data_IF_016244656132
#
_entry.id   IF_016244656132
#
_cell.length_a   1.000
_cell.length_b   1.000
_cell.length_c   1.000
_cell.angle_alpha   90.00
_cell.angle_beta   90.00
_cell.angle_gamma   90.00
#
_symmetry.space_group_name_H-M   'P 1'
#
loop_
_entity.id
_entity.type
_entity.pdbx_description
1 polymer ?
#
# COMPACT_ATOMS: atom_id res chain seq x y z
N UNK A 1 -17.80 -1.76 16.56
CA UNK A 1 -16.96 -0.99 16.28
C UNK A 1 -15.38 -1.45 15.54
N UNK A 2 -14.60 -0.85 14.76
CA UNK A 2 -13.07 -1.19 14.58
C UNK A 2 -12.44 -0.81 15.45
N UNK A 3 -11.37 -1.10 15.51
CA UNK A 3 -9.55 -0.78 16.36
C UNK A 3 -8.67 -1.58 15.21
N UNK A 4 -7.78 0.32 15.04
CA UNK A 4 -6.32 -0.58 14.29
C UNK A 4 -5.37 0.23 14.90
N UNK A 5 -4.38 -0.45 14.69
CA UNK A 5 -2.65 0.32 15.04
C UNK A 5 -1.84 0.20 13.85
N UNK A 6 -1.27 1.37 13.50
CA UNK A 6 -0.19 1.35 12.49
C UNK A 6 1.20 1.40 13.56
N UNK A 7 2.14 0.91 13.27
CA UNK A 7 3.20 1.16 13.58
C UNK A 7 4.51 0.41 12.46
N UNK A 8 5.67 1.26 12.75
CA UNK A 8 6.52 1.00 11.69
C UNK A 8 7.04 -0.59 12.58
N UNK A 9 7.50 -1.31 11.22
CA UNK A 9 8.16 -3.15 11.41
C UNK A 9 9.76 -2.53 11.73
N UNK A 10 9.92 -3.10 12.88
CA UNK A 10 11.38 -3.49 13.24
C UNK A 10 12.13 -4.74 12.72
N UNK A 11 13.19 -4.78 12.99
CA UNK A 11 13.97 -6.20 12.75
C UNK A 11 13.77 -7.15 13.52
N UNK A 12 12.84 -6.89 14.45
CA UNK A 12 11.73 -8.50 14.89
C UNK A 12 10.39 -7.80 14.65
N UNK A 13 9.96 -8.98 13.56
CA UNK A 13 8.59 -9.43 13.05
C UNK A 13 7.40 -9.61 14.38
N UNK A 14 7.72 -10.57 15.19
CA UNK A 14 6.95 -11.05 16.70
C UNK A 14 6.90 -9.60 17.39
N UNK A 15 7.90 -9.15 17.73
CA UNK A 15 7.48 -7.61 18.16
C UNK A 15 6.66 -6.88 17.55
N UNK A 16 7.32 -6.18 16.49
CA UNK A 16 5.86 -5.80 15.75
C UNK A 16 5.17 -5.95 15.46
N UNK A 17 4.64 -7.57 15.45
CA UNK A 17 3.25 -7.88 15.48
C UNK A 17 2.43 -7.68 16.97
N UNK A 18 3.26 -7.97 17.94
CA UNK A 18 2.85 -7.26 18.61
C UNK A 18 2.01 -6.29 19.76
N UNK A 19 3.12 -5.33 19.46
CA UNK A 19 2.92 -3.87 19.40
C UNK A 19 1.68 -3.43 18.66
N UNK A 20 1.85 -3.81 17.44
CA UNK A 20 0.60 -3.19 16.17
C UNK A 20 -0.59 -3.70 17.17
N UNK A 21 -0.69 -5.20 17.62
CA UNK A 21 -2.17 -5.72 18.08
C UNK A 21 -2.30 -4.62 19.39
N UNK A 22 -1.48 -4.64 20.43
CA UNK A 22 -1.21 -3.68 21.71
C UNK A 22 -2.17 -2.37 21.39
N UNK A 23 -1.50 -1.81 20.11
CA UNK A 23 -1.90 -0.46 19.89
C UNK A 23 -3.78 -0.60 19.34
N UNK A 24 -3.86 -1.21 18.76
CA UNK A 24 -5.34 -1.82 18.14
C UNK A 24 -6.06 -2.06 19.28
N UNK A 25 -5.58 -2.81 20.26
CA UNK A 25 -6.47 -3.00 21.64
C UNK A 25 -6.65 -1.83 22.46
N UNK A 26 -6.05 -0.69 22.51
CA UNK A 26 -5.56 0.34 23.33
C UNK A 26 -7.41 1.54 23.18
N UNK A 27 -7.61 1.22 24.71
CA UNK A 27 -8.86 2.29 24.75
C UNK A 27 -10.21 1.33 24.31
N UNK A 28 -10.02 0.08 23.89
CA UNK A 28 -10.86 -0.93 23.09
C UNK A 28 -11.45 -1.48 25.02
N UNK A 29 -10.59 -1.58 25.85
CA UNK A 29 -11.02 -2.24 27.79
C UNK A 29 -10.80 -3.83 26.36
N UNK A 30 -10.27 -4.15 26.28
CA UNK A 30 -10.10 -5.59 25.52
C UNK A 30 -8.43 -6.14 25.50
N UNK A 31 -8.62 -7.32 26.02
CA UNK A 31 -7.10 -7.96 26.13
C UNK A 31 -6.84 -8.72 24.99
N UNK A 32 -5.62 -9.17 24.61
CA UNK A 32 -5.41 -10.04 23.70
C UNK A 32 -5.98 -11.13 23.81
N UNK A 33 -6.25 -12.20 25.02
CA UNK A 33 -7.05 -13.16 25.68
C UNK A 33 -8.35 -12.82 25.11
N UNK A 34 -8.76 -11.85 24.58
CA UNK A 34 -10.89 -11.71 24.08
C UNK A 34 -10.43 -11.75 23.13
N UNK A 35 -9.66 -11.81 21.66
CA UNK A 35 -9.30 -11.94 20.49
C UNK A 35 -9.76 -13.67 20.05
N UNK A 36 -10.37 -13.67 19.64
CA UNK A 36 -11.08 -15.20 19.29
C UNK A 36 -10.35 -16.15 18.24
N UNK A 37 -9.90 -15.13 17.28
CA UNK A 37 -9.02 -15.87 16.07
C UNK A 37 -8.16 -14.81 15.40
N UNK A 38 -7.05 -15.01 14.98
CA UNK A 38 -6.09 -13.89 14.46
C UNK A 38 -5.56 -14.71 13.59
N UNK A 39 -5.40 -13.60 11.85
CA UNK A 39 -4.87 -13.97 10.99
C UNK A 39 -3.39 -12.85 10.47
N UNK A 40 -2.47 -13.76 10.60
CA UNK A 40 -0.97 -13.12 10.46
C UNK A 40 -0.97 -12.68 8.69
N UNK A 41 -0.74 -11.52 8.29
CA UNK A 41 -0.71 -11.29 7.26
C UNK A 41 0.34 -11.07 6.69
N UNK A 42 1.18 -10.38 5.01
CA UNK A 42 2.40 -9.63 4.67
C UNK A 42 3.24 -10.89 4.65
N UNK A 43 4.77 -10.30 4.37
CA UNK A 43 5.98 -11.37 4.48
C UNK A 43 6.18 -11.76 5.83
N UNK A 44 6.36 -10.73 6.67
CA UNK A 44 6.20 -11.60 7.99
C UNK A 44 4.88 -12.26 8.91
N UNK A 45 4.22 -12.67 7.86
CA UNK A 45 2.74 -13.42 8.59
C UNK A 45 2.88 -14.69 9.51
N UNK A 46 4.52 -15.30 8.80
CA UNK A 46 5.01 -16.72 9.49
C UNK A 46 5.47 -16.56 10.72
N UNK A 47 5.90 -15.16 11.12
CA UNK A 47 6.58 -14.72 12.25
C UNK A 47 5.45 -14.23 13.09
N UNK A 48 4.18 -13.98 13.32
CA UNK A 48 3.54 -13.73 14.26
C UNK A 48 3.33 -14.72 14.91
N UNK A 49 3.29 -14.24 16.23
CA UNK A 49 3.62 -15.57 17.20
C UNK A 49 1.95 -16.36 17.82
N UNK A 50 1.01 -15.17 17.97
CA UNK A 50 -0.48 -14.90 18.03
C UNK A 50 -1.37 -15.77 16.85
N UNK A 51 -1.21 -15.52 15.73
CA UNK A 51 -1.61 -16.02 14.60
C UNK A 51 -2.35 -17.62 14.50
N UNK A 52 -3.46 -17.52 14.74
CA UNK A 52 -3.67 -18.71 14.58
C UNK A 52 -3.65 -19.16 12.96
N UNK A 53 -3.77 -18.80 11.75
CA UNK A 53 -2.75 -19.06 10.60
C UNK A 53 -2.74 -18.08 9.73
N UNK A 54 -1.95 -18.57 8.55
CA UNK A 54 -1.17 -17.37 7.84
C UNK A 54 -2.14 -17.05 6.36
N UNK A 55 -2.31 -16.40 6.36
CA UNK A 55 -3.17 -15.53 4.75
C UNK A 55 -1.96 -14.28 3.92
N UNK A 56 -1.92 -14.95 2.85
CA UNK A 56 -1.37 -13.86 1.79
C UNK A 56 -1.91 -12.82 1.98
N UNK A 57 -1.17 -11.18 1.49
CA UNK A 57 -1.12 -10.36 1.87
C UNK A 57 -2.63 -10.17 0.34
N UNK A 58 -1.88 -10.28 -0.48
CA UNK A 58 -2.47 -10.60 -1.60
C UNK A 58 -4.41 -11.24 -1.70
N UNK A 59 -4.81 -12.01 -1.20
CA UNK A 59 -5.88 -12.04 -0.52
C UNK A 59 -6.79 -11.44 0.66
N UNK A 60 -5.61 -10.72 1.46
CA UNK A 60 -5.96 -9.63 2.18
C UNK A 60 -6.56 -8.23 1.81
N UNK A 61 -5.52 -7.98 0.84
CA UNK A 61 -6.01 -6.36 0.30
C UNK A 61 -7.39 -6.72 -0.70
N UNK A 62 -7.50 -7.41 -1.23
CA UNK A 62 -8.36 -8.24 -2.14
C UNK A 62 -9.79 -7.81 -0.90
N UNK A 63 -9.73 -8.51 0.19
CA UNK A 63 -10.78 -8.52 1.19
C UNK A 63 -11.17 -7.29 1.53
N UNK A 64 -9.91 -6.63 1.92
CA UNK A 64 -10.33 -5.44 2.45
C UNK A 64 -10.57 -4.36 1.79
N UNK A 65 -9.79 -3.79 0.78
CA UNK A 65 -10.13 -2.93 -0.47
C UNK A 65 -12.04 -3.19 -0.92
N UNK A 66 -12.56 -4.69 -1.01
CA UNK A 66 -13.45 -4.53 -1.40
C UNK A 66 -14.59 -4.21 -0.54
N UNK A 67 -14.08 -4.34 1.06
CA UNK A 67 -14.56 -3.94 2.06
C UNK A 67 -14.51 -2.09 2.08
N UNK A 68 -13.58 -1.39 2.04
CA UNK A 68 -14.08 -0.35 2.43
C UNK A 68 -14.26 0.21 1.06
N UNK A 69 -14.10 0.11 -0.33
CA UNK A 69 -14.64 0.49 -1.48
C UNK A 69 -15.96 0.42 -1.94
N UNK A 70 -16.41 -0.95 -1.18
CA UNK A 70 -17.74 -1.51 -1.77
C UNK A 70 -17.06 -2.96 -2.76
N UNK A 71 -18.57 -3.41 -3.28
CA UNK A 71 -18.44 -4.73 -4.15
C UNK A 71 -18.38 -4.32 -5.61
N UNK A 72 -18.41 -2.56 -6.20
CA UNK A 72 -18.21 -2.66 -7.11
C UNK A 72 -16.66 -2.92 -7.71
N UNK A 73 -15.93 -2.39 -6.69
CA UNK A 73 -13.63 -2.55 -7.07
C UNK A 73 -13.72 -4.12 -7.80
N UNK A 74 -13.17 -3.87 -8.69
CA UNK A 74 -12.24 -5.08 -9.65
C UNK A 74 -11.18 -4.58 -9.98
N UNK A 75 -10.35 -4.08 -9.49
CA UNK A 75 -8.76 -3.91 -9.95
C UNK A 75 -8.52 -3.27 -8.22
N UNK A 76 -7.34 -3.97 -7.33
CA UNK A 76 -6.79 -3.61 -6.36
C UNK A 76 -5.19 -3.08 -6.74
N UNK A 77 -4.82 -2.09 -6.53
CA UNK A 77 -3.02 -1.64 -6.75
C UNK A 77 -2.75 -1.42 -5.15
N UNK A 78 -2.21 -2.05 -4.58
CA UNK A 78 -1.29 -2.57 -3.51
C UNK A 78 -0.14 -1.58 -3.76
N UNK A 79 0.31 -0.56 -3.08
CA UNK A 79 1.52 -0.39 -3.20
C UNK A 79 2.16 0.05 -1.46
N UNK A 80 3.05 -1.40 -0.72
CA UNK A 80 3.41 -1.23 0.36
C UNK A 80 4.76 -1.03 0.11
N UNK A 81 5.41 -0.74 1.50
CA UNK A 81 7.16 -0.54 1.28
C UNK A 81 7.87 -1.41 0.83
N UNK A 82 7.40 -2.56 0.67
CA UNK A 82 8.38 -3.76 0.14
C UNK A 82 8.75 -4.08 -1.45
N UNK A 83 6.90 -4.61 -1.70
CA UNK A 83 6.51 -4.63 -2.83
C UNK A 83 5.51 -3.76 -3.30
N UNK A 84 5.12 -4.40 -4.87
CA UNK A 84 3.69 -3.92 -4.93
C UNK A 84 2.98 -4.84 -5.72
N UNK A 85 1.55 -5.15 -5.06
CA UNK A 85 0.49 -5.97 -6.27
C UNK A 85 -0.03 -5.32 -7.10
N UNK A 86 -0.96 -5.84 -7.86
CA UNK A 86 -1.97 -5.93 -8.83
C UNK A 86 -2.69 -6.72 -8.98
N UNK A 87 -4.16 -6.66 -8.50
CA UNK A 87 -4.99 -7.42 -8.03
C UNK A 87 -6.12 -7.33 -8.53
N UNK A 88 -7.03 -8.56 -9.46
CA UNK A 88 -8.41 -8.25 -9.64
C UNK A 88 -9.04 -9.22 -9.02
N UNK A 89 -10.21 -8.65 -8.51
CA UNK A 89 -11.07 -9.46 -7.33
C UNK A 89 -12.70 -9.35 -8.21
N UNK A 90 -12.87 -10.67 -7.72
CA UNK A 90 -14.80 -10.54 -8.68
C UNK A 90 -15.37 -9.85 -7.03
N UNK A 91 -16.85 -9.50 -7.05
CA UNK A 91 -17.36 -8.77 -6.34
C UNK A 91 -17.42 -8.93 -4.71
N UNK A 92 -17.03 -10.23 -4.66
CA UNK A 92 -17.28 -10.87 -3.17
C UNK A 92 -15.72 -10.56 -2.74
N UNK A 93 -14.67 -10.10 -3.28
CA UNK A 93 -13.46 -9.33 -2.90
C UNK A 93 -12.54 -10.54 -3.05
N UNK A 94 -12.92 -12.08 -3.69
CA UNK A 94 -11.98 -12.78 -4.11
C UNK A 94 -10.88 -12.60 -5.47
N UNK A 95 -9.43 -13.29 -5.35
CA UNK A 95 -8.81 -12.65 -6.27
C UNK A 95 -9.14 -13.63 -7.21
N UNK A 96 -8.91 -13.20 -8.36
CA UNK A 96 -9.19 -13.56 -9.63
C UNK A 96 -7.90 -14.10 -10.17
N UNK A 97 -7.28 -12.89 -10.31
CA UNK A 97 -5.74 -13.11 -10.78
C UNK A 97 -4.98 -11.77 -10.30
N UNK A 98 -3.84 -12.46 -9.85
CA UNK A 98 -2.77 -11.08 -9.35
C UNK A 98 -1.42 -11.23 -10.05
N UNK A 99 -0.80 -10.21 -10.03
CA UNK A 99 0.71 -10.13 -10.10
C UNK A 99 1.62 -9.01 -8.83
N UNK A 100 2.65 -9.34 -8.75
CA UNK A 100 3.77 -8.50 -7.94
C UNK A 100 4.91 -8.69 -8.55
N UNK A 101 5.17 -7.19 -8.03
CA UNK A 101 6.88 -7.22 -8.43
C UNK A 101 7.79 -7.01 -7.07
N UNK A 102 8.54 -8.45 -6.88
CA UNK A 102 8.98 -8.02 -5.40
C UNK A 102 10.96 -7.66 -5.48
N UNK A 103 11.53 -7.65 -6.64
CA UNK A 103 12.71 -7.81 -6.67
C UNK A 103 13.19 -6.32 -6.73
N UNK A 104 12.25 -4.82 -6.77
CA UNK A 104 13.06 -3.56 -6.54
C UNK A 104 12.06 -2.66 -5.64
N UNK A 105 12.57 -2.24 -4.49
CA UNK A 105 12.38 -1.15 -3.35
C UNK A 105 12.05 0.32 -4.39
N UNK A 106 12.40 0.27 -6.15
CA UNK A 106 12.84 1.36 -6.88
C UNK A 106 11.30 2.08 -6.59
N UNK A 107 10.35 1.20 -6.71
CA UNK A 107 8.66 1.60 -7.17
C UNK A 107 8.00 1.73 -5.54
N UNK A 108 8.18 1.53 -4.63
CA UNK A 108 7.88 1.15 -3.55
C UNK A 108 8.17 2.30 -2.45
N UNK A 109 7.38 2.08 -1.16
CA UNK A 109 7.79 3.05 -0.12
C UNK A 109 8.49 3.12 0.26
N UNK A 110 9.98 1.96 0.09
CA UNK A 110 11.17 2.10 0.76
C UNK A 110 12.02 3.16 -0.12
N UNK A 111 11.61 2.89 -1.53
CA UNK A 111 12.02 3.76 -2.53
C UNK A 111 12.11 5.18 -2.14
N UNK A 112 10.57 5.25 -1.81
CA UNK A 112 10.24 6.71 -1.47
C UNK A 112 11.01 7.60 -0.18
N UNK A 113 10.84 6.84 0.92
CA UNK A 113 11.77 6.83 2.04
C UNK A 113 13.20 7.45 1.40
N UNK A 114 14.26 6.52 0.76
CA UNK A 114 15.15 6.95 -0.25
C UNK A 114 15.10 8.55 -0.62
N UNK A 115 14.35 8.98 -1.88
CA UNK A 115 14.34 10.11 -2.51
C UNK A 115 13.93 11.27 -1.21
N UNK A 116 13.14 10.80 -0.39
CA UNK A 116 12.89 11.69 0.82
C UNK A 116 14.00 12.14 1.75
N UNK A 117 14.72 11.02 2.34
CA UNK A 117 16.35 11.57 2.81
C UNK A 117 16.87 11.99 1.89
N UNK A 118 17.04 11.88 0.66
CA UNK A 118 17.89 12.55 -0.59
C UNK A 118 17.93 13.61 -0.27
N UNK A 119 16.41 14.45 -0.48
CA UNK A 119 16.24 15.99 -1.07
C UNK A 119 15.50 16.35 0.49
N UNK A 120 16.05 15.69 1.55
CA UNK A 120 15.21 16.12 2.81
C UNK A 120 13.93 17.04 2.58
N UNK A 121 12.82 15.95 2.40
CA UNK A 121 11.83 16.33 2.36
C UNK A 121 10.68 15.40 2.95
N UNK A 122 9.72 15.69 3.87
CA UNK A 122 9.04 15.03 4.78
C UNK A 122 8.41 13.77 3.12
N UNK A 123 8.56 12.64 3.87
CA UNK A 123 8.07 12.02 2.64
C UNK A 123 6.01 11.86 2.08
N UNK A 124 5.28 12.47 3.11
CA UNK A 124 4.34 12.82 3.29
C UNK A 124 3.84 14.04 2.37
N UNK A 125 5.04 14.97 1.91
CA UNK A 125 4.66 15.80 1.31
C UNK A 125 5.46 15.80 -0.31
N UNK A 126 5.69 14.84 -0.03
CA UNK A 126 6.80 14.53 -1.95
C UNK A 126 5.64 14.09 -2.72
N UNK A 127 4.27 13.90 -2.75
CA UNK A 127 3.05 14.05 -3.90
C UNK A 127 2.91 15.37 -4.14
N UNK A 128 2.38 16.30 -3.11
CA UNK A 128 2.32 17.78 -3.30
C UNK A 128 3.18 17.86 -3.75
N UNK A 129 4.72 18.55 -3.80
CA UNK A 129 5.47 18.73 -4.30
C UNK A 129 5.73 18.41 -5.24
N UNK A 130 5.71 16.86 -5.77
CA UNK A 130 5.93 16.23 -6.88
C UNK A 130 5.39 17.58 -8.18
N UNK A 131 3.78 17.57 -7.46
CA UNK A 131 2.87 18.45 -8.39
C UNK A 131 3.32 19.94 -8.67
N UNK A 132 4.09 20.08 -8.48
CA UNK A 132 4.68 21.94 -8.21
C UNK A 132 5.62 22.09 -9.62
N UNK A 133 5.25 20.87 -10.90
CA UNK A 133 6.52 21.44 -11.92
C UNK A 133 5.27 22.21 -12.98
N UNK A 134 5.71 22.69 -13.53
CA UNK A 134 5.11 23.48 -14.78
C UNK A 134 5.15 22.69 -15.91
N UNK A 135 5.77 21.81 -15.96
CA UNK A 135 5.87 21.00 -16.98
C UNK A 135 6.08 19.39 -17.05
N UNK A 136 5.38 18.24 -17.09
CA UNK A 136 6.08 16.75 -16.52
C UNK A 136 7.28 16.35 -17.03
N UNK A 137 8.65 16.57 -16.02
CA UNK A 137 9.54 15.56 -16.79
C UNK A 137 9.71 14.15 -17.38
N UNK A 138 10.45 14.01 -17.97
CA UNK A 138 10.92 12.53 -18.20
C UNK A 138 11.35 11.86 -17.46
N UNK A 139 11.20 10.37 -17.24
CA UNK A 139 11.32 9.42 -15.67
C UNK A 139 12.62 9.25 -15.56
N UNK A 140 13.21 9.73 -14.69
CA UNK A 140 14.35 8.82 -14.13
C UNK A 140 14.40 7.18 -14.52
N UNK A 141 15.51 6.67 -14.32
CA UNK A 141 15.84 5.26 -14.28
C UNK A 141 14.75 4.55 -12.53
N UNK A 142 14.09 3.25 -12.68
CA UNK A 142 13.33 2.90 -11.90
C UNK A 142 13.63 1.44 -11.85
N UNK A 143 14.56 1.19 -12.22
CA UNK A 143 15.20 -0.01 -12.34
C UNK A 143 15.79 -0.90 -11.04
N UNK A 144 16.31 0.29 -10.10
CA UNK A 144 17.17 -0.18 -9.45
C UNK A 144 17.58 1.23 -8.48
N UNK A 145 17.01 1.21 -6.80
CA UNK A 145 16.75 2.85 -6.07
C UNK A 145 18.14 3.31 -6.28
N UNK A 146 19.03 2.46 -5.91
CA UNK A 146 20.50 3.13 -5.89
C UNK A 146 20.98 3.86 -7.07
N UNK A 147 20.48 3.07 -8.74
CA UNK A 147 20.51 3.96 -9.70
C UNK A 147 19.69 4.73 -9.74
N UNK A 148 18.44 5.19 -9.75
CA UNK A 148 17.51 6.32 -9.76
C UNK A 148 18.13 7.51 -8.71
N UNK A 149 18.65 6.65 -7.21
CA UNK A 149 19.22 7.65 -6.46
C UNK A 149 20.47 8.91 -7.27
N UNK A 150 21.39 7.65 -7.92
CA UNK A 150 22.76 8.46 -8.94
C UNK A 150 22.31 9.28 -9.40
N UNK A 151 20.88 8.97 -10.03
CA UNK A 151 20.83 9.82 -11.78
C UNK A 151 20.04 11.43 -11.15
N UNK A 152 19.30 11.06 -9.86
CA UNK A 152 18.71 11.91 -9.49
C UNK A 152 19.80 12.77 -8.97
N UNK A 153 20.78 12.81 -8.61
CA UNK A 153 21.77 13.62 -8.09
C UNK A 153 22.52 13.94 -8.90
N UNK A 154 22.89 13.17 -10.21
CA UNK A 154 23.11 14.32 -11.46
C UNK A 154 22.09 15.59 -11.78
N UNK A 155 20.50 14.81 -11.41
CA UNK A 155 20.01 15.92 -12.18
C UNK A 155 20.16 17.21 -11.42
N UNK A 156 20.36 16.99 -10.20
CA UNK A 156 20.54 18.43 -8.90
C UNK A 156 21.53 19.00 -9.01
N UNK A 157 22.66 18.42 -9.43
CA UNK A 157 24.32 18.83 -9.89
C UNK A 157 24.20 19.83 -11.37
N UNK A 158 22.83 18.86 -12.16
CA UNK A 158 22.71 20.10 -13.67
C UNK A 158 21.79 21.34 -13.35
N UNK A 159 21.43 21.40 -11.99
CA UNK A 159 20.30 22.47 -11.59
C UNK A 159 19.11 22.41 -11.76
N UNK A 160 18.71 21.10 -11.76
CA UNK A 160 16.94 20.57 -11.71
C UNK A 160 16.44 21.01 -10.29
N UNK A 161 15.14 22.04 -10.19
CA UNK A 161 15.23 22.09 -8.48
C UNK A 161 14.40 20.34 -7.99
N UNK A 162 14.07 20.40 -6.78
CA UNK A 162 13.64 19.46 -6.13
C UNK A 162 12.24 18.94 -7.18
N UNK A 163 11.54 19.65 -6.96
CA UNK A 163 10.23 19.61 -7.34
C UNK A 163 10.22 18.59 -8.81
N UNK A 164 11.32 19.40 -9.57
CA UNK A 164 11.61 18.62 -10.91
C UNK A 164 11.94 17.15 -10.81
N UNK A 165 13.02 16.67 -9.89
CA UNK A 165 13.37 15.52 -9.35
C UNK A 165 12.54 14.64 -9.29
N UNK A 166 11.32 15.22 -7.77
CA UNK A 166 10.75 14.47 -7.37
C UNK A 166 9.16 14.16 -8.21
N UNK A 167 8.98 15.17 -9.17
CA UNK A 167 8.06 14.57 -10.46
C UNK A 167 8.67 13.36 -11.17
N UNK A 168 10.15 13.44 -11.86
CA UNK A 168 10.43 12.54 -12.58
C UNK A 168 10.42 11.48 -11.67
N UNK A 169 10.74 11.48 -10.90
CA UNK A 169 10.60 10.28 -10.29
C UNK A 169 9.28 9.37 -9.93
N UNK A 170 8.54 10.01 -9.02
CA UNK A 170 6.71 9.46 -9.30
C UNK A 170 6.37 9.21 -10.13
N UNK A 171 6.80 9.94 -11.05
CA UNK A 171 6.16 9.48 -12.79
C UNK A 171 6.87 8.08 -13.04
N UNK A 172 8.20 7.85 -13.05
CA UNK A 172 8.87 6.70 -13.40
C UNK A 172 8.25 5.65 -12.25
N UNK A 173 8.07 5.69 -10.93
CA UNK A 173 7.26 4.75 -9.84
C UNK A 173 5.21 4.83 -10.69
N UNK A 174 4.73 5.70 -11.01
CA UNK A 174 3.77 5.13 -12.02
C UNK A 174 3.70 4.85 -12.87
N UNK A 175 4.29 4.73 -13.72
CA UNK A 175 4.67 4.61 -15.14
C UNK A 175 4.97 2.18 -14.48
N UNK A 176 5.67 2.04 -13.77
CA UNK A 176 5.90 0.94 -13.59
C UNK A 176 4.76 0.49 -12.71
N UNK A 177 3.88 0.82 -11.87
CA UNK A 177 3.08 0.63 -11.43
C UNK A 177 1.86 0.40 -12.85
N UNK A 178 1.56 0.92 -13.47
CA UNK A 178 0.89 0.93 -14.86
C UNK A 178 1.08 -0.31 -15.36
N UNK A 179 2.16 -0.24 -15.98
CA UNK A 179 2.84 -1.58 -16.66
C UNK A 179 2.40 -2.63 -15.58
N UNK A 180 2.29 -3.14 -14.14
CA UNK A 180 2.05 -3.71 -13.53
C UNK A 180 0.45 -3.93 -13.47
N UNK A 181 0.01 -3.25 -13.42
CA UNK A 181 -2.20 -2.97 -13.73
C UNK A 181 -2.17 -3.26 -15.23
N UNK A 182 -1.31 -2.91 -16.46
CA UNK A 182 -1.57 -3.64 -17.58
C UNK A 182 -1.66 -5.38 -17.65
N UNK A 183 -0.37 -5.89 -17.02
CA UNK A 183 0.10 -7.10 -17.39
C UNK A 183 -1.34 -8.32 -16.30
N UNK A 184 -2.22 -7.26 -15.65
CA UNK A 184 -3.22 -8.33 -14.88
C UNK A 184 -4.36 -7.95 -15.07
N UNK A 185 -4.76 -6.97 -16.73
CA UNK A 185 -5.53 -6.79 -17.43
C UNK A 185 -6.51 -5.82 -16.55
N UNK A 186 -6.68 -4.75 -16.76
CA UNK A 186 -7.09 -3.47 -15.89
C UNK A 186 -8.50 -3.92 -15.90
N UNK A 187 -9.57 -3.61 -14.95
CA UNK A 187 -10.61 -3.54 -15.08
C UNK A 187 -11.19 -2.39 -14.17
N UNK A 188 -12.24 -1.35 -14.65
CA UNK A 188 -13.34 -0.25 -14.04
C UNK A 188 -12.76 -0.32 -12.52
N UNK A 189 -13.37 0.57 -11.99
CA UNK A 189 -13.11 0.55 -10.43
C UNK A 189 -11.95 0.38 -9.80
N UNK A 190 -11.11 1.01 -10.20
CA UNK A 190 -9.64 0.63 -9.61
C UNK A 190 -9.01 1.38 -8.12
N UNK A 191 -9.17 0.73 -7.59
CA UNK A 191 -8.45 1.40 -6.47
C UNK A 191 -6.45 1.20 -5.87
N UNK A 192 -6.49 2.24 -5.04
CA UNK A 192 -4.97 1.98 -4.64
C UNK A 192 -5.27 1.67 -2.93
N UNK A 193 -4.32 0.93 -2.50
CA UNK A 193 -4.03 0.70 -1.62
C UNK A 193 -2.62 1.21 -0.72
N UNK A 194 -2.21 0.73 0.22
CA UNK A 194 -1.22 1.03 1.19
C UNK A 194 -0.69 2.29 1.23
N UNK A 195 0.70 2.18 1.70
CA UNK A 195 1.26 3.85 2.09
C UNK A 195 1.07 4.47 0.98
N UNK A 196 1.86 4.24 0.20
CA UNK A 196 1.50 5.33 -1.67
C UNK A 196 0.21 5.57 -2.30
N UNK A 197 -0.71 5.28 -1.63
CA UNK A 197 -2.28 5.08 -1.79
C UNK A 197 -2.53 7.03 -1.18
N UNK A 198 -2.01 7.42 -0.20
CA UNK A 198 -1.84 9.00 -0.01
C UNK A 198 -1.06 9.66 -0.34
N UNK A 199 0.06 8.98 -1.62
CA UNK A 199 0.68 9.82 -2.31
C UNK A 199 -0.15 10.54 -3.89
N UNK A 200 -0.74 11.71 -3.58
CA UNK A 200 -1.48 11.93 -4.63
C UNK A 200 -0.73 12.60 -6.05
N UNK A 201 0.53 12.71 -5.94
CA UNK A 201 2.22 12.30 -7.20
C UNK A 201 1.87 11.25 -8.08
N UNK A 202 1.32 10.26 -6.94
CA UNK A 202 1.88 8.69 -7.57
C UNK A 202 0.52 8.83 -8.34
N UNK A 203 -0.96 8.50 -7.61
CA UNK A 203 -1.83 8.39 -7.43
C UNK A 203 -2.68 9.28 -8.83
N UNK A 204 -2.39 10.85 -9.03
CA UNK A 204 -2.94 11.10 -9.86
C UNK A 204 -1.91 11.30 -11.53
N UNK A 205 -0.76 10.75 -11.33
CA UNK A 205 -0.03 9.95 -12.50
C UNK A 205 -0.41 8.37 -12.89
N UNK A 206 -0.66 8.17 -12.29
CA UNK A 206 -1.55 6.63 -12.50
C UNK A 206 -2.81 6.60 -13.10
N UNK A 207 -3.40 7.46 -12.51
CA UNK A 207 -4.66 8.16 -13.82
C UNK A 207 -4.64 8.67 -14.85
N UNK A 208 -3.45 9.38 -14.97
CA UNK A 208 -3.01 10.24 -16.43
C UNK A 208 -2.82 9.23 -17.16
N UNK A 209 -1.87 8.15 -17.11
CA UNK A 209 -1.10 7.47 -18.00
C UNK A 209 -2.18 6.29 -18.59
N UNK A 210 -3.20 5.87 -17.61
CA UNK A 210 -3.79 5.04 -18.00
C UNK A 210 -5.67 5.54 -18.57
N UNK A 211 -5.54 6.53 -18.50
CA UNK A 211 -7.05 7.27 -18.63
C UNK A 211 -8.24 7.40 -18.18
N UNK A 212 -8.11 6.66 -16.43
CA UNK A 212 -9.18 6.16 -16.12
C UNK A 212 -8.98 6.61 -14.47
N UNK A 213 -9.71 7.13 -13.77
CA UNK A 213 -10.13 7.77 -12.53
C UNK A 213 -10.43 6.32 -11.53
N UNK A 214 -9.04 6.66 -10.45
CA UNK A 214 -8.97 5.66 -9.11
C UNK A 214 -10.57 6.19 -8.59
N UNK A 215 -11.33 4.91 -7.71
CA UNK A 215 -12.05 5.33 -6.68
C UNK A 215 -11.37 6.24 -5.46
N UNK A 216 -11.78 7.18 -5.30
CA UNK A 216 -11.74 8.00 -3.72
C UNK A 216 -10.78 7.56 -3.10
N UNK A 217 -9.89 7.59 -2.38
CA UNK A 217 -9.09 7.26 -1.24
C UNK A 217 -9.96 7.83 -0.64
N UNK A 218 -10.08 6.93 0.36
CA UNK A 218 -11.36 7.54 1.72
C UNK A 218 -10.45 8.64 2.63
N UNK A 219 -11.21 8.97 3.42
CA UNK A 219 -11.01 10.52 4.07
C UNK A 219 -10.76 10.30 5.36
N UNK A 220 -9.30 9.44 5.13
CA UNK A 220 -8.84 8.81 6.06
C UNK A 220 -8.19 9.50 7.68
N UNK A 221 -8.18 10.86 7.37
CA UNK A 221 -7.57 12.11 8.77
C UNK A 221 -9.18 12.19 8.65
N UNK A 222 -10.21 12.06 8.52
CA UNK A 222 -11.67 12.09 9.15
C UNK A 222 -11.36 11.45 10.46
N UNK A 223 -12.40 11.54 11.77
CA UNK A 223 -12.82 10.49 12.56
C UNK A 223 -13.77 9.54 12.42
N UNK A 224 -12.61 8.25 12.61
CA UNK A 224 -13.78 7.18 12.26
C UNK A 224 -13.77 6.59 10.88
N UNK A 225 -13.09 7.33 10.17
CA UNK A 225 -12.85 6.84 8.82
C UNK A 225 -11.31 5.91 8.30
N UNK A 226 -11.78 4.89 8.04
CA UNK A 226 -10.20 3.71 7.72
C UNK A 226 -9.10 4.49 6.41
N UNK A 227 -8.34 3.94 7.16
CA UNK A 227 -6.72 4.31 6.65
C UNK A 227 -6.74 2.96 5.44
N UNK A 228 -6.36 3.82 4.35
CA UNK A 228 -6.21 2.93 3.16
C UNK A 228 -5.06 1.86 3.26
N UNK A 229 -4.47 1.97 4.31
CA UNK A 229 -2.92 1.45 5.11
C UNK A 229 -3.15 0.18 5.42
N UNK A 230 -4.71 -0.04 5.99
CA UNK A 230 -4.94 -0.91 7.11
C UNK A 230 -5.99 -1.79 5.91
N UNK A 231 -5.71 -1.58 4.94
CA UNK A 231 -6.47 -2.56 4.09
C UNK A 231 -6.20 -4.13 4.49
N UNK A 232 -4.90 -4.38 3.80
CA UNK A 232 -4.34 -5.69 4.44
C UNK A 232 -4.75 -6.04 5.38
N UNK A 233 -4.86 -5.41 6.89
CA UNK A 233 -5.05 -6.43 8.47
C UNK A 233 -6.42 -6.18 8.52
N UNK A 234 -7.37 -5.50 7.65
CA UNK A 234 -8.62 -5.32 8.00
C UNK A 234 -9.00 -6.34 6.97
N UNK A 235 -8.89 -6.70 6.05
CA UNK A 235 -8.81 -8.00 5.03
C UNK A 235 -8.99 -9.42 5.72
N UNK A 236 -7.72 -9.39 6.62
CA UNK A 236 -6.88 -10.61 7.40
C UNK A 236 -8.26 -10.51 8.28
N UNK A 237 -8.26 -9.59 8.79
CA UNK A 237 -9.61 -9.80 10.00
C UNK A 237 -10.73 -10.04 9.88
N UNK A 238 -11.49 -9.81 8.79
CA UNK A 238 -12.46 -10.58 8.38
C UNK A 238 -12.73 -11.60 7.78
N UNK A 239 -10.91 -12.23 7.21
CA UNK A 239 -11.11 -13.65 7.04
C UNK A 239 -10.99 -14.34 8.19
N UNK A 240 -10.50 -13.97 9.28
CA UNK A 240 -10.48 -14.45 10.92
C UNK A 240 -11.73 -14.81 11.25
N UNK A 241 -12.91 -13.46 11.12
CA UNK A 241 -13.64 -13.55 11.07
C UNK A 241 -14.88 -14.88 10.71
N UNK A 242 -14.50 -14.76 9.35
CA UNK A 242 -15.11 -16.06 8.40
C UNK A 242 -14.56 -17.52 8.45
N UNK A 243 -13.81 -17.26 9.11
CA UNK A 243 -13.16 -18.82 9.35
C UNK A 243 -13.35 -19.00 10.97
N UNK A 244 -13.31 -18.48 11.93
CA UNK A 244 -13.63 -18.52 13.87
C UNK A 244 -15.15 -18.77 13.30
N UNK A 245 -16.31 -18.24 12.47
CA UNK A 245 -17.67 -18.49 12.30
C UNK A 245 -18.04 -19.84 11.37
N UNK A 246 -16.64 -20.41 10.88
CA UNK A 246 -16.70 -21.98 9.80
C UNK A 246 -16.64 -23.01 11.19
N UNK A 247 -15.69 -22.89 12.50
CA UNK A 247 -15.44 -23.88 13.48
C UNK A 247 -16.57 -23.95 14.38
N UNK A 248 -17.18 -22.65 14.34
CA UNK A 248 -18.64 -22.73 15.70
C UNK A 248 -19.88 -23.68 14.54
N UNK A 249 -19.56 -23.71 13.85
CA UNK A 249 -20.64 -24.40 12.75
C UNK A 249 -20.23 -26.41 12.71
N UNK A 250 -18.86 -26.57 12.66
CA UNK A 250 -18.78 -27.80 12.97
C UNK A 250 -18.81 -28.88 14.12
#
# INVERSE_FOLDING_TARGET
AYSWGITRTGSNSPESATKALNYALKDTGLKASDIKYIVGTGYGRVNVPMANKAITEIACHAKGANYIWGPSVRTVLDVGGQDIKAIRIDETGRVVSFLMNDKCAAGTGRGMEVFANLLQIPIEEIGDISLKVEKEPEPVSCTCVAFAKTEAMGLLRKGWSKEKVLAAYTRAMAVRMVNLINRVSLEKELVVTGGQSKNIGIVSRIEVILGVKCLPTPRWRDEGALDPMVAGALGAALLAKALYEKTQKS
#
